data_IF_778677404601
#
_entry.id   IF_778677404601
#
_cell.length_a   1.000
_cell.length_b   1.000
_cell.length_c   1.000
_cell.angle_alpha   90.00
_cell.angle_beta   90.00
_cell.angle_gamma   90.00
#
_symmetry.space_group_name_H-M   'P 1'
#
loop_
_entity.id
_entity.type
_entity.pdbx_description
1 polymer ?
#
# COMPACT_ATOMS: atom_id res chain seq x y z
N UNK A 1 -36.70 -21.40 32.86
CA UNK A 1 -37.11 -20.61 31.97
C UNK A 1 -35.38 -20.43 31.17
N UNK A 2 -35.49 -20.51 29.75
CA UNK A 2 -34.34 -20.81 29.02
C UNK A 2 -33.38 -19.63 28.66
N UNK A 3 -32.17 -19.15 29.71
CA UNK A 3 -31.51 -18.08 29.43
C UNK A 3 -30.89 -17.91 27.95
N UNK A 4 -30.70 -18.59 26.83
CA UNK A 4 -30.21 -19.20 25.64
C UNK A 4 -30.27 -17.85 24.99
N UNK A 5 -31.52 -17.05 25.12
CA UNK A 5 -32.32 -16.48 24.09
C UNK A 5 -31.10 -14.92 23.74
N UNK A 6 -30.36 -14.06 24.96
CA UNK A 6 -29.43 -12.89 24.96
C UNK A 6 -27.94 -13.48 24.27
N UNK A 7 -28.02 -14.80 24.36
CA UNK A 7 -26.41 -14.93 23.76
C UNK A 7 -26.91 -15.76 22.53
N UNK A 8 -28.02 -16.68 22.15
CA UNK A 8 -28.39 -16.57 20.55
C UNK A 8 -28.38 -14.82 19.85
N UNK A 9 -29.22 -13.93 19.94
CA UNK A 9 -29.14 -12.59 19.84
C UNK A 9 -27.53 -11.78 19.63
N UNK A 10 -27.17 -12.04 21.12
CA UNK A 10 -25.57 -11.99 20.75
C UNK A 10 -25.30 -12.18 19.28
N UNK A 11 -24.83 -13.67 19.27
CA UNK A 11 -24.03 -14.34 18.19
C UNK A 11 -24.58 -14.05 16.99
N UNK A 12 -25.98 -13.77 16.74
CA UNK A 12 -26.38 -13.46 15.76
C UNK A 12 -26.03 -12.01 15.14
N UNK A 13 -25.79 -10.83 15.97
CA UNK A 13 -25.53 -9.43 15.78
C UNK A 13 -24.16 -9.60 15.77
N UNK A 14 -23.28 -10.71 16.44
CA UNK A 14 -22.05 -10.47 16.26
C UNK A 14 -21.56 -11.35 14.33
N UNK A 15 -22.66 -11.94 14.06
CA UNK A 15 -22.64 -12.77 13.07
C UNK A 15 -22.77 -11.67 11.65
N UNK A 16 -23.82 -11.25 11.88
CA UNK A 16 -24.36 -10.02 11.19
C UNK A 16 -23.11 -8.69 11.15
N UNK A 17 -22.74 -8.29 11.99
CA UNK A 17 -21.27 -7.51 12.02
C UNK A 17 -20.17 -7.89 10.71
N UNK A 18 -19.77 -9.34 11.30
CA UNK A 18 -19.00 -10.09 10.23
C UNK A 18 -19.63 -9.98 8.56
N UNK A 19 -20.84 -10.50 8.38
CA UNK A 19 -21.20 -10.84 6.97
C UNK A 19 -21.33 -8.76 6.15
N UNK A 20 -21.67 -8.23 7.19
CA UNK A 20 -21.33 -6.38 6.71
C UNK A 20 -20.08 -5.68 6.74
N UNK A 21 -18.95 -6.23 7.36
CA UNK A 21 -18.08 -6.07 7.40
C UNK A 21 -16.99 -6.70 5.54
N UNK A 22 -17.33 -7.33 5.01
CA UNK A 22 -16.97 -8.02 3.75
C UNK A 22 -17.35 -7.12 2.81
N UNK A 23 -16.12 -6.43 1.92
CA UNK A 23 -16.26 -5.75 0.38
C UNK A 23 -15.35 -6.70 -0.50
N UNK A 24 -15.80 -6.19 -1.45
CA UNK A 24 -15.07 -7.01 -2.84
C UNK A 24 -14.43 -5.40 -2.97
N UNK A 25 -12.77 -5.96 -3.68
CA UNK A 25 -12.07 -5.40 -3.82
C UNK A 25 -12.11 -5.32 -5.53
N UNK A 26 -12.19 -4.57 -5.90
CA UNK A 26 -12.71 -3.92 -7.36
C UNK A 26 -11.66 -4.46 -8.17
N UNK A 27 -10.25 -4.22 -7.97
CA UNK A 27 -9.12 -5.11 -9.20
C UNK A 27 -9.54 -6.57 -9.06
N UNK A 28 -9.70 -6.81 -8.13
CA UNK A 28 -9.82 -8.67 -8.46
C UNK A 28 -10.67 -9.36 -7.81
N UNK A 29 -12.49 -8.73 -7.80
CA UNK A 29 -13.28 -9.35 -7.47
C UNK A 29 -13.24 -9.81 -5.85
N UNK A 30 -12.38 -10.04 -5.57
CA UNK A 30 -11.71 -11.04 -4.23
C UNK A 30 -12.46 -10.23 -2.88
N UNK A 31 -13.58 -10.78 -1.62
CA UNK A 31 -13.95 -10.46 -0.77
C UNK A 31 -12.63 -10.27 0.29
N UNK A 32 -12.72 -9.03 0.79
CA UNK A 32 -11.73 -9.07 1.99
C UNK A 32 -12.48 -8.34 3.10
N UNK A 33 -11.58 -7.94 4.36
CA UNK A 33 -12.19 -7.23 5.71
C UNK A 33 -11.97 -5.84 5.57
N UNK A 34 -13.17 -5.44 5.25
CA UNK A 34 -12.99 -3.90 5.23
C UNK A 34 -13.94 -3.43 6.20
N UNK A 35 -13.43 -2.86 7.87
CA UNK A 35 -14.61 -2.06 8.13
C UNK A 35 -14.57 -0.78 8.24
N UNK A 36 -14.09 -0.17 7.43
CA UNK A 36 -13.70 1.03 7.13
C UNK A 36 -14.49 1.36 5.71
N UNK A 37 -15.00 2.26 5.22
CA UNK A 37 -15.45 2.41 3.57
C UNK A 37 -14.37 3.12 2.90
N UNK A 38 -14.20 2.70 1.55
CA UNK A 38 -12.65 3.40 1.25
C UNK A 38 -12.75 4.89 0.84
N UNK A 39 -14.19 5.42 0.63
CA UNK A 39 -14.02 6.57 0.97
C UNK A 39 -13.64 7.43 2.31
N UNK A 40 -13.56 7.22 3.16
CA UNK A 40 -13.58 7.63 4.70
C UNK A 40 -11.97 7.06 5.03
N UNK A 41 -11.16 6.14 4.30
CA UNK A 41 -9.58 5.97 4.27
C UNK A 41 -9.05 6.87 3.33
N UNK A 42 -9.88 7.20 1.77
CA UNK A 42 -9.18 8.26 0.90
C UNK A 42 -9.34 9.80 1.66
N UNK A 43 -10.75 9.86 2.48
CA UNK A 43 -10.55 11.02 3.55
C UNK A 43 -9.59 11.37 4.45
N UNK A 44 -9.43 10.38 5.49
CA UNK A 44 -7.76 10.18 6.54
C UNK A 44 -6.70 9.97 5.49
N UNK A 45 -6.44 9.52 4.46
CA UNK A 45 -5.25 9.78 3.24
C UNK A 45 -5.33 11.28 3.15
N UNK A 46 -5.99 12.12 2.76
CA UNK A 46 -5.88 13.30 2.60
C UNK A 46 -5.22 14.36 3.62
N UNK A 47 -6.31 13.79 5.05
CA UNK A 47 -5.77 14.26 5.99
C UNK A 47 -3.99 14.68 5.80
N UNK A 48 -3.91 13.05 6.52
CA UNK A 48 -2.59 12.25 6.89
C UNK A 48 -1.32 13.28 5.89
N UNK A 49 -1.92 12.49 4.71
CA UNK A 49 -0.29 13.28 3.94
C UNK A 49 -0.62 14.49 3.90
N UNK A 50 -1.08 15.53 3.86
CA UNK A 50 -0.83 16.63 3.75
C UNK A 50 -0.45 17.52 5.11
N UNK A 51 -0.66 16.99 6.49
CA UNK A 51 0.00 17.31 7.28
C UNK A 51 1.53 15.96 7.67
N UNK A 52 1.42 15.09 7.03
CA UNK A 52 3.23 15.16 6.65
C UNK A 52 3.60 15.76 5.89
N UNK A 53 3.23 16.49 4.91
CA UNK A 53 3.63 17.38 3.98
C UNK A 53 4.41 18.55 4.61
N UNK A 54 3.83 19.01 5.90
CA UNK A 54 3.96 20.36 6.54
C UNK A 54 5.20 20.05 7.44
N UNK A 55 5.19 18.88 8.01
CA UNK A 55 6.26 18.24 8.47
C UNK A 55 7.71 18.08 7.84
N UNK A 56 7.86 17.67 6.74
CA UNK A 56 8.76 17.05 5.65
C UNK A 56 9.29 17.79 4.49
N UNK A 57 10.71 18.18 4.00
CA UNK A 57 11.01 18.69 2.92
C UNK A 57 10.59 18.24 2.09
N UNK A 58 9.58 19.13 0.70
CA UNK A 58 9.25 18.47 0.20
C UNK A 58 10.03 18.96 -1.15
N UNK A 59 11.07 17.51 -2.17
CA UNK A 59 11.68 18.39 -3.10
C UNK A 59 11.37 18.61 -4.28
N UNK A 60 11.49 20.13 -4.53
CA UNK A 60 10.81 20.54 -5.86
C UNK A 60 11.33 19.62 -7.12
N UNK A 61 10.66 18.79 -7.99
CA UNK A 61 10.64 18.90 -9.51
C UNK A 61 11.26 19.38 -10.11
N UNK A 62 11.10 20.93 -10.35
CA UNK A 62 11.86 22.53 -10.96
C UNK A 62 13.56 22.34 -10.67
N UNK A 63 13.58 21.60 -9.27
CA UNK A 63 15.31 22.27 -8.79
C UNK A 63 15.78 20.69 -8.74
N UNK A 64 15.34 19.88 -8.65
CA UNK A 64 16.02 18.28 -8.19
C UNK A 64 15.57 17.47 -9.42
N UNK A 65 16.83 16.72 -9.68
CA UNK A 65 16.47 15.74 -11.16
C UNK A 65 15.47 14.50 -10.58
N UNK A 66 16.31 14.29 -9.50
CA UNK A 66 15.68 13.28 -8.48
C UNK A 66 13.67 12.70 -8.41
N UNK A 67 13.39 14.29 -7.93
CA UNK A 67 12.17 14.80 -7.17
C UNK A 67 11.47 14.66 -9.09
N UNK A 68 11.87 14.90 -10.15
CA UNK A 68 11.76 15.22 -11.65
C UNK A 68 11.69 13.71 -11.86
N UNK A 69 12.50 12.74 -11.51
CA UNK A 69 12.48 11.61 -11.94
C UNK A 69 10.89 10.92 -11.09
N UNK A 70 11.03 10.70 -9.83
CA UNK A 70 9.72 10.72 -8.88
C UNK A 70 8.26 10.48 -9.47
N UNK A 71 8.06 11.90 -10.41
CA UNK A 71 7.08 12.26 -11.12
C UNK A 71 6.89 12.03 -11.98
N UNK A 72 8.10 11.37 -13.06
CA UNK A 72 8.07 11.15 -14.14
C UNK A 72 7.42 9.28 -14.50
N UNK A 73 8.07 8.90 -13.55
CA UNK A 73 8.14 6.96 -12.72
C UNK A 73 6.45 6.78 -12.61
N UNK A 74 6.07 7.74 -11.93
CA UNK A 74 4.93 7.56 -10.91
C UNK A 74 3.63 7.92 -11.89
N UNK A 75 3.86 9.05 -12.61
CA UNK A 75 3.24 9.25 -13.92
C UNK A 75 2.67 8.14 -14.91
N UNK A 76 4.08 8.04 -15.28
CA UNK A 76 3.86 6.75 -15.99
C UNK A 76 3.17 5.67 -15.40
N UNK A 77 3.96 5.37 -14.54
CA UNK A 77 2.52 3.78 -13.78
C UNK A 77 0.91 4.10 -13.36
N UNK A 78 0.96 5.31 -13.24
CA UNK A 78 -0.44 5.34 -12.94
C UNK A 78 -1.60 6.13 -13.83
N UNK A 79 -0.76 6.64 -15.01
CA UNK A 79 -1.56 6.20 -16.58
C UNK A 79 -1.73 4.62 -17.17
N UNK A 80 -0.63 3.74 -16.47
CA UNK A 80 -0.52 2.53 -17.07
C UNK A 80 -2.17 1.97 -16.43
N UNK A 81 -2.06 2.34 -15.06
CA UNK A 81 -2.97 1.43 -14.48
C UNK A 81 -4.74 2.54 -14.92
N UNK A 82 -4.51 3.56 -15.41
CA UNK A 82 -5.63 4.11 -15.74
C UNK A 82 -6.08 3.19 -16.80
N UNK A 83 -5.14 3.25 -17.94
CA UNK A 83 -5.39 2.64 -18.41
C UNK A 83 -6.42 1.58 -18.91
N UNK A 84 -5.66 0.48 -18.00
CA UNK A 84 -6.03 -0.58 -17.67
C UNK A 84 -7.55 -1.21 -17.03
N UNK A 85 -7.54 -0.02 -16.23
CA UNK A 85 -9.34 -0.35 -15.78
C UNK A 85 -10.28 0.49 -16.74
N UNK A 86 -9.75 1.47 -17.78
CA UNK A 86 -10.38 2.05 -18.94
C UNK A 86 -10.52 0.80 -19.90
N UNK A 87 -9.82 0.05 -20.07
CA UNK A 87 -9.82 -1.13 -20.87
C UNK A 87 -11.01 -2.11 -20.38
N UNK A 88 -10.75 -2.24 -19.05
CA UNK A 88 -11.43 -3.80 -18.26
C UNK A 88 -12.92 -2.85 -17.82
N UNK A 89 -13.50 -1.80 -18.32
CA UNK A 89 -14.98 -1.13 -18.35
C UNK A 89 -15.09 -1.19 -16.98
N UNK A 90 -14.01 -0.84 -16.01
CA UNK A 90 -14.05 -0.50 -14.63
C UNK A 90 -13.09 0.86 -14.08
N UNK A 91 -14.00 1.45 -14.83
CA UNK A 91 -13.15 3.17 -14.14
C UNK A 91 -13.36 3.52 -12.84
N UNK A 92 -14.61 3.08 -12.66
CA UNK A 92 -15.18 3.51 -11.52
C UNK A 92 -14.09 2.91 -10.45
N UNK A 93 -13.74 1.38 -10.53
CA UNK A 93 -12.41 1.57 -9.28
C UNK A 93 -11.43 2.28 -9.02
N UNK A 94 -11.63 3.50 -9.73
CA UNK A 94 -10.04 4.73 -9.28
C UNK A 94 -11.17 6.21 -9.42
N UNK A 95 -12.29 5.60 -8.67
CA UNK A 95 -13.31 6.67 -8.04
C UNK A 95 -12.61 6.94 -6.59
N UNK A 96 -12.65 8.98 -6.67
CA UNK A 96 -11.54 9.28 -5.74
C UNK A 96 -10.15 9.43 -5.75
N UNK A 97 -9.41 8.74 -6.27
CA UNK A 97 -8.10 8.59 -6.36
C UNK A 97 -8.02 10.27 -7.46
N UNK A 98 -6.86 11.07 -6.98
CA UNK A 98 -6.28 12.03 -7.46
C UNK A 98 -4.31 12.16 -6.94
N UNK A 99 -3.99 11.73 -7.89
CA UNK A 99 -2.45 10.50 -8.15
C UNK A 99 -1.47 12.64 -7.70
N UNK A 100 -1.07 12.12 -6.79
CA UNK A 100 0.18 13.17 -6.24
C UNK A 100 1.45 12.25 -6.01
N UNK A 101 2.76 12.83 -6.56
CA UNK A 101 4.21 12.24 -6.43
C UNK A 101 4.89 13.48 -5.73
N UNK A 102 5.38 12.99 -4.25
CA UNK A 102 6.60 13.72 -3.85
C UNK A 102 8.28 12.92 -3.60
N UNK A 103 9.01 13.27 -3.25
CA UNK A 103 9.95 13.21 -2.66
C UNK A 103 10.52 14.25 -1.98
N UNK A 104 10.95 13.51 -0.76
CA UNK A 104 10.98 14.02 0.67
C UNK A 104 12.18 13.94 0.70
N UNK A 105 12.86 14.70 1.14
CA UNK A 105 14.93 14.97 1.52
C UNK A 105 14.69 13.93 3.46
N UNK A 106 14.94 12.62 3.19
CA UNK A 106 14.72 12.15 4.46
C UNK A 106 15.58 11.02 4.33
N UNK A 107 16.93 10.60 5.46
CA UNK A 107 17.61 9.53 4.97
C UNK A 107 17.13 8.21 5.06
N UNK A 108 15.83 7.94 5.66
CA UNK A 108 15.05 7.08 5.67
C UNK A 108 14.70 5.97 4.24
N UNK A 109 15.01 4.77 4.30
CA UNK A 109 14.97 3.75 3.11
C UNK A 109 13.38 3.44 3.35
N UNK A 110 12.63 4.47 2.55
CA UNK A 110 11.22 3.94 2.34
C UNK A 110 10.29 4.97 1.35
N UNK A 111 9.35 3.87 0.60
CA UNK A 111 8.27 4.75 0.11
C UNK A 111 6.73 4.59 0.54
N UNK A 112 5.79 5.29 0.19
CA UNK A 112 4.50 4.62 0.52
C UNK A 112 3.43 5.44 -0.30
N UNK A 113 2.03 4.33 -0.34
CA UNK A 113 0.90 4.79 -1.32
C UNK A 113 -0.55 4.94 -0.43
N UNK A 114 -0.32 6.12 -0.04
CA UNK A 114 -2.02 5.61 0.76
C UNK A 114 -3.45 5.71 -0.37
N UNK A 115 -4.41 5.54 0.05
CA UNK A 115 -5.56 5.68 -0.67
C UNK A 115 -5.80 7.02 -1.08
N UNK A 116 -6.74 6.74 -2.75
CA UNK A 116 -6.81 8.10 -3.12
C UNK A 116 -5.22 8.52 -4.03
N UNK A 117 -4.23 7.88 -3.85
CA UNK A 117 -3.24 7.55 -4.80
C UNK A 117 -2.23 8.86 -4.28
N UNK A 118 -2.34 8.93 -3.11
CA UNK A 118 -0.98 9.74 -2.68
C UNK A 118 -0.08 9.56 -2.47
N UNK A 119 1.44 9.54 -3.16
CA UNK A 119 2.81 8.99 -3.08
C UNK A 119 3.56 9.95 -2.58
N UNK A 120 4.57 8.75 -1.29
CA UNK A 120 6.07 9.54 -1.12
C UNK A 120 7.22 8.51 -1.55
N UNK A 121 7.86 9.00 -1.84
CA UNK A 121 9.74 8.93 -2.01
C UNK A 121 10.33 9.40 -0.98
N UNK A 122 11.28 8.55 -0.35
CA UNK A 122 12.23 9.29 0.53
C UNK A 122 13.49 9.07 -0.46
N UNK A 123 14.01 9.99 -0.09
CA UNK A 123 15.44 10.26 -1.16
C UNK A 123 16.74 9.18 -0.29
N UNK A 124 16.36 8.41 0.75
CA UNK A 124 17.34 7.13 1.45
C UNK A 124 16.72 5.86 0.63
N UNK A 125 15.75 5.87 -0.34
CA UNK A 125 15.61 4.59 -0.99
C UNK A 125 16.54 4.78 -2.51
N UNK A 126 16.77 5.97 -2.50
CA UNK A 126 17.34 6.20 -4.16
C UNK A 126 18.65 5.49 -4.39
N UNK A 127 19.35 5.98 -3.42
CA UNK A 127 20.57 4.94 -3.42
C UNK A 127 20.52 3.03 -3.80
N UNK A 128 19.27 2.85 -3.67
CA UNK A 128 19.14 1.10 -3.65
C UNK A 128 18.20 1.02 -4.93
N UNK A 129 17.06 2.11 -5.36
CA UNK A 129 16.63 1.84 -6.53
C UNK A 129 17.86 2.11 -8.34
N UNK A 130 18.86 3.18 -7.61
CA UNK A 130 19.96 3.49 -8.72
C UNK A 130 19.11 4.22 -10.32
N UNK A 131 17.79 3.63 -10.64
CA UNK A 131 17.68 3.69 -11.91
C UNK A 131 16.19 3.84 -12.00
N UNK A 132 15.03 4.62 -13.08
CA UNK A 132 13.93 4.68 -13.27
C UNK A 132 13.27 2.95 -13.19
N UNK A 133 13.75 2.00 -13.59
CA UNK A 133 13.54 0.42 -13.70
C UNK A 133 12.95 -0.07 -12.64
N UNK A 134 14.17 0.04 -11.31
CA UNK A 134 14.00 -0.24 -9.77
C UNK A 134 13.07 0.55 -9.18
N UNK A 135 12.75 1.71 -9.65
CA UNK A 135 12.02 2.93 -8.68
C UNK A 135 10.57 2.72 -9.69
N UNK A 136 10.45 2.37 -10.64
CA UNK A 136 8.96 1.89 -11.72
C UNK A 136 8.61 0.46 -10.85
N UNK A 137 9.58 -0.49 -10.23
CA UNK A 137 8.85 -1.42 -9.15
C UNK A 137 8.47 -1.14 -7.94
N UNK A 138 9.96 -0.10 -7.13
CA UNK A 138 8.56 0.05 -5.92
C UNK A 138 7.75 0.95 -5.75
N UNK A 139 7.34 1.71 -6.96
CA UNK A 139 5.95 2.87 -7.13
C UNK A 139 4.99 2.07 -7.90
N UNK A 140 5.13 0.83 -8.65
CA UNK A 140 4.15 -0.24 -9.00
C UNK A 140 3.56 -1.23 -7.70
N UNK A 141 4.48 -1.12 -6.80
CA UNK A 141 4.35 -2.50 -5.34
C UNK A 141 3.55 -1.26 -4.58
N UNK A 142 3.86 -0.22 -4.28
CA UNK A 142 3.42 0.94 -3.78
C UNK A 142 1.58 0.94 -3.93
N UNK A 143 2.15 1.65 -5.17
CA UNK A 143 0.32 1.77 -5.76
C UNK A 143 -0.40 0.55 -5.85
N UNK A 144 0.14 -0.96 -5.56
CA UNK A 144 -0.89 -2.03 -5.76
C UNK A 144 -1.13 -2.64 -3.95
N UNK A 145 -0.64 -2.35 -3.52
CA UNK A 145 -0.91 -2.26 -1.82
C UNK A 145 -2.21 -0.85 -1.84
N UNK A 146 -2.27 0.35 -2.16
CA UNK A 146 -3.37 0.85 -2.38
C UNK A 146 -4.58 0.35 -3.23
N UNK A 147 -4.41 -0.11 -4.46
CA UNK A 147 -5.68 -0.21 -4.83
C UNK A 147 -6.07 -1.81 -4.72
N UNK A 148 -5.04 -2.90 -4.17
CA UNK A 148 -5.61 -3.83 -3.07
C UNK A 148 -6.11 -3.67 -2.04
N UNK A 149 -6.27 -2.30 -1.30
CA UNK A 149 -6.65 -2.13 -0.05
C UNK A 149 -6.09 -2.78 1.09
N UNK A 150 -4.67 -2.82 0.79
CA UNK A 150 -4.03 -4.32 1.94
C UNK A 150 -3.98 -3.03 3.09
N UNK A 151 -3.54 -2.22 3.23
CA UNK A 151 -3.49 -1.03 4.38
C UNK A 151 -5.11 -0.73 5.36
N UNK A 152 -6.32 -0.83 4.30
CA UNK A 152 -7.52 -0.94 5.00
C UNK A 152 -7.65 -2.14 5.78
N UNK A 153 -7.18 -3.53 4.85
CA UNK A 153 -6.74 -4.60 5.34
C UNK A 153 -6.28 -4.71 6.77
N UNK A 154 -5.30 -4.73 6.79
CA UNK A 154 -4.08 -4.43 7.96
C UNK A 154 -4.83 -3.47 9.38
N UNK A 155 -5.51 -1.90 8.53
CA UNK A 155 -6.16 -1.28 9.77
C UNK A 155 -7.01 -1.88 10.31
N UNK A 156 -8.28 -3.16 9.41
CA UNK A 156 -9.23 -3.86 9.91
C UNK A 156 -9.40 -5.42 11.39
N UNK A 157 -7.79 -5.61 10.64
CA UNK A 157 -7.13 -6.50 11.46
C UNK A 157 -6.70 -5.77 12.77
N UNK A 158 -5.86 -4.91 12.90
CA UNK A 158 -5.90 -4.02 14.16
C UNK A 158 -6.61 -4.24 15.29
N UNK A 159 -7.71 -3.39 14.15
CA UNK A 159 -9.31 -3.29 15.53
C UNK A 159 -9.97 -4.57 15.88
N UNK A 160 -9.65 -5.37 14.83
CA UNK A 160 -10.32 -6.94 15.36
C UNK A 160 -9.74 -7.31 16.50
N UNK A 161 -8.31 -7.37 15.98
CA UNK A 161 -7.62 -7.55 17.59
C UNK A 161 -7.39 -6.69 18.98
N UNK A 162 -7.82 -5.38 18.54
CA UNK A 162 -7.81 -4.55 19.95
C UNK A 162 -8.86 -4.68 21.03
N UNK A 163 -9.85 -4.57 20.18
CA UNK A 163 -11.13 -4.32 20.87
C UNK A 163 -12.53 -5.47 20.23
N UNK A 164 -11.93 -6.74 20.06
CA UNK A 164 -12.90 -7.82 19.74
C UNK A 164 -13.84 -7.55 19.00
N UNK A 165 -14.05 -6.94 18.26
CA UNK A 165 -14.87 -6.68 17.45
C UNK A 165 -16.46 -5.99 17.77
N UNK A 166 -16.42 -5.86 18.82
CA UNK A 166 -17.77 -5.27 19.63
C UNK A 166 -17.53 -3.42 19.47
N UNK A 167 -16.90 -2.81 19.74
CA UNK A 167 -16.77 -1.58 20.04
C UNK A 167 -16.05 -0.74 18.64
N UNK A 168 -16.30 -1.32 17.47
CA UNK A 168 -15.17 -0.60 16.16
C UNK A 168 -16.06 0.84 16.17
N UNK A 169 -17.26 1.09 15.84
CA UNK A 169 -18.12 2.08 15.44
C UNK A 169 -17.65 3.05 16.82
N UNK A 170 -17.89 2.98 17.93
CA UNK A 170 -17.82 3.57 18.74
C UNK A 170 -15.87 4.50 18.90
N UNK A 171 -15.28 3.06 18.55
CA UNK A 171 -13.47 3.57 19.23
C UNK A 171 -13.50 4.72 17.75
N UNK A 172 -13.79 4.40 16.39
CA UNK A 172 -13.24 5.39 15.33
C UNK A 172 -13.86 6.56 15.50
N UNK A 173 -15.13 6.71 16.22
CA UNK A 173 -15.93 8.21 17.02
C UNK A 173 -15.17 9.00 17.76
N UNK A 174 -14.60 8.22 18.88
CA UNK A 174 -14.41 8.32 20.22
C UNK A 174 -12.33 8.73 20.64
N UNK A 175 -12.12 8.03 19.78
CA UNK A 175 -10.72 8.37 19.89
C UNK A 175 -9.97 8.54 18.64
N UNK A 176 -9.92 9.41 17.90
CA UNK A 176 -9.53 10.02 16.96
C UNK A 176 -7.83 9.75 16.73
N UNK A 177 -7.29 10.24 17.77
CA UNK A 177 -5.97 9.86 17.53
C UNK A 177 -5.19 8.47 17.41
N UNK A 178 -5.81 7.74 18.17
CA UNK A 178 -5.59 6.38 18.39
C UNK A 178 -6.10 6.12 16.61
N UNK A 179 -7.11 6.69 16.26
CA UNK A 179 -7.27 5.96 14.68
C UNK A 179 -6.47 6.27 13.77
N UNK A 180 -6.02 7.87 13.81
CA UNK A 180 -4.72 8.45 13.31
C UNK A 180 -3.35 7.69 13.32
N UNK A 181 -3.40 7.37 14.25
CA UNK A 181 -1.86 6.38 14.16
C UNK A 181 -2.18 4.67 13.73
N UNK A 182 -3.22 4.43 14.25
CA UNK A 182 -3.33 2.98 13.23
C UNK A 182 -3.68 3.07 11.80
N UNK A 183 -3.90 3.88 11.70
CA UNK A 183 -4.00 4.21 10.11
C UNK A 183 -2.34 4.80 9.49
N UNK A 184 -1.66 5.65 9.70
CA UNK A 184 -0.87 5.64 10.08
C UNK A 184 0.64 4.85 9.35
N UNK A 185 0.50 4.07 10.61
CA UNK A 185 0.79 2.28 11.51
C UNK A 185 0.62 1.54 9.76
N UNK A 186 -0.76 1.56 9.62
CA UNK A 186 -0.99 0.50 8.23
C UNK A 186 -0.64 0.82 6.92
N UNK A 187 -0.62 2.20 6.56
CA UNK A 187 0.39 2.40 5.60
C UNK A 187 2.33 2.77 5.49
N UNK A 188 2.98 1.92 6.72
CA UNK A 188 3.84 2.30 7.06
C UNK A 188 4.52 3.54 6.84
N UNK A 189 4.02 4.68 7.57
CA UNK A 189 4.08 5.92 7.75
C UNK A 189 4.95 6.29 8.47
N UNK A 190 5.90 7.20 9.00
CA UNK A 190 6.72 7.27 9.92
C UNK A 190 7.83 6.09 10.62
N UNK A 191 8.49 6.99 11.26
CA UNK A 191 9.90 5.77 11.84
C UNK A 191 9.32 5.24 12.76
N UNK A 192 7.78 4.82 13.41
CA UNK A 192 7.21 3.81 14.34
C UNK A 192 8.27 2.30 14.08
N UNK A 193 9.54 2.24 14.01
CA UNK A 193 10.13 1.04 14.03
C UNK A 193 9.97 0.46 15.37
N UNK A 194 9.21 -0.67 15.12
CA UNK A 194 9.07 -1.89 16.25
C UNK A 194 7.29 -1.82 16.49
N UNK A 195 6.47 -1.28 15.97
CA UNK A 195 4.77 -1.24 15.96
C UNK A 195 4.49 -1.13 15.11
N UNK A 196 5.15 -1.16 13.89
CA UNK A 196 4.12 -1.66 11.93
C UNK A 196 4.16 -3.01 12.03
N UNK A 197 2.83 -3.89 11.75
CA UNK A 197 2.74 -4.64 11.57
C UNK A 197 3.11 -5.03 9.67
N UNK A 198 4.17 -5.63 9.84
CA UNK A 198 4.28 -6.06 8.27
C UNK A 198 3.32 -6.67 7.90
N UNK A 199 3.43 -6.52 6.36
CA UNK A 199 2.50 -6.72 5.69
C UNK A 199 2.56 -8.39 5.38
N UNK A 200 1.39 -9.15 5.04
CA UNK A 200 1.24 -10.58 4.99
C UNK A 200 2.10 -10.70 3.51
N UNK A 201 2.31 -12.08 3.72
CA UNK A 201 3.05 -12.29 2.75
C UNK A 201 2.07 -12.79 1.43
N UNK A 202 0.64 -13.23 1.81
CA UNK A 202 -0.01 -12.86 0.63
C UNK A 202 0.09 -11.79 -0.18
N UNK A 203 0.08 -10.49 0.90
CA UNK A 203 -0.03 -9.18 0.58
C UNK A 203 0.78 -8.60 -0.43
N UNK A 204 2.32 -8.87 -0.01
CA UNK A 204 3.27 -8.72 -0.72
C UNK A 204 3.12 -9.19 -2.06
N UNK A 205 3.16 -10.68 -2.18
CA UNK A 205 3.33 -11.61 -3.22
C UNK A 205 1.81 -10.64 -4.44
N UNK A 206 1.12 -10.88 -3.64
CA UNK A 206 -0.04 -9.63 -4.30
C UNK A 206 0.06 -8.38 -4.91
N UNK A 207 0.92 -7.72 -4.22
CA UNK A 207 1.13 -6.49 -4.71
C UNK A 207 2.54 -6.39 -5.89
N UNK A 208 3.73 -7.60 -5.61
CA UNK A 208 4.61 -7.78 -6.69
C UNK A 208 4.02 -7.90 -8.12
N UNK A 209 3.11 -9.11 -7.84
CA UNK A 209 2.32 -9.13 -9.41
C UNK A 209 1.88 -7.68 -9.87
N UNK A 210 0.98 -7.25 -9.16
CA UNK A 210 0.31 -5.93 -10.22
C UNK A 210 1.31 -5.03 -10.14
N UNK A 211 2.32 -4.75 -9.09
CA UNK A 211 3.32 -4.27 -9.41
C UNK A 211 4.04 -4.28 -10.73
N UNK A 212 4.39 -5.33 -11.18
CA UNK A 212 5.15 -6.00 -12.31
C UNK A 212 4.25 -5.84 -13.50
N UNK A 213 3.13 -5.81 -12.91
CA UNK A 213 2.19 -5.25 -14.51
C UNK A 213 1.91 -4.21 -14.81
N UNK A 214 1.76 -3.26 -13.63
CA UNK A 214 1.94 -1.81 -13.85
C UNK A 214 3.29 -1.25 -14.56
N UNK A 215 4.41 -2.27 -14.44
CA UNK A 215 5.75 -1.87 -14.41
C UNK A 215 5.96 -1.76 -16.08
N UNK A 216 5.42 -3.37 -16.23
CA UNK A 216 5.41 -3.62 -18.04
C UNK A 216 4.48 -2.72 -18.75
N UNK A 217 3.26 -2.16 -18.18
CA UNK A 217 2.82 -1.50 -18.98
C UNK A 217 2.92 -0.09 -18.84
N UNK A 218 3.80 0.55 -17.98
CA UNK A 218 4.05 2.11 -18.28
C UNK A 218 5.84 1.39 -18.75
N UNK A 219 5.69 0.53 -19.44
CA UNK A 219 7.44 0.35 -20.39
C UNK A 219 8.47 0.47 -19.92
N UNK A 220 8.61 0.10 -18.70
CA UNK A 220 9.98 -0.31 -17.51
C UNK A 220 10.53 -1.39 -17.49
N UNK A 221 11.49 -2.11 -17.24
CA UNK A 221 11.96 -3.48 -17.53
C UNK A 221 11.66 -3.98 -16.09
N UNK A 222 10.67 -4.88 -15.81
CA UNK A 222 10.06 -5.74 -15.05
C UNK A 222 11.20 -6.21 -14.35
N UNK A 223 12.35 -6.90 -15.02
CA UNK A 223 13.62 -8.31 -14.61
C UNK A 223 14.51 -7.25 -13.63
N UNK A 224 14.63 -6.21 -13.36
CA UNK A 224 15.03 -5.12 -12.62
C UNK A 224 14.59 -5.66 -11.07
N UNK A 225 13.40 -6.12 -11.00
CA UNK A 225 12.76 -6.17 -9.25
C UNK A 225 13.67 -7.08 -8.48
N UNK A 226 14.17 -8.20 -9.41
CA UNK A 226 15.60 -9.08 -8.82
C UNK A 226 16.93 -8.54 -8.25
N UNK A 227 16.78 -7.59 -9.26
CA UNK A 227 18.59 -6.77 -8.87
C UNK A 227 18.33 -5.60 -7.87
N UNK A 228 16.98 -4.98 -7.66
CA UNK A 228 16.44 -4.23 -6.64
C UNK A 228 16.65 -4.90 -5.39
N UNK A 229 15.88 -6.33 -5.28
CA UNK A 229 15.98 -6.79 -3.87
C UNK A 229 17.25 -7.10 -3.78
N UNK A 230 17.61 -7.65 -4.57
CA UNK A 230 19.29 -8.28 -3.95
C UNK A 230 19.83 -6.89 -3.11
N UNK A 231 19.75 -5.64 -4.10
CA UNK A 231 20.24 -4.44 -3.62
C UNK A 231 19.46 -4.36 -1.80
N UNK A 232 18.43 -4.33 -1.77
CA UNK A 232 17.90 -4.08 -1.06
C UNK A 232 18.06 -5.17 0.67
N UNK A 233 18.30 -6.09 0.22
CA UNK A 233 19.03 -7.12 0.97
C UNK A 233 20.58 -7.30 1.54
N UNK A 234 21.17 -6.43 0.34
CA UNK A 234 22.77 -5.99 0.76
C UNK A 234 22.37 -5.16 1.82
N UNK A 235 21.49 -4.18 1.87
CA UNK A 235 21.49 -2.50 2.47
C UNK A 235 21.37 -3.05 4.10
N UNK A 236 20.53 -3.86 3.90
CA UNK A 236 19.97 -4.85 5.41
C UNK A 236 21.04 -5.65 6.21
N UNK A 237 22.38 -5.70 6.00
CA UNK A 237 23.23 -6.30 6.26
C UNK A 237 23.94 -5.58 7.50
N UNK A 238 23.61 -4.52 7.99
CA UNK A 238 23.66 -3.71 9.15
C UNK A 238 22.72 -4.03 10.73
N UNK A 239 23.18 -3.23 11.67
CA UNK A 239 22.53 -3.71 12.53
C UNK A 239 21.47 -3.20 12.96
N UNK A 240 20.33 -2.65 11.54
CA UNK A 240 19.19 -2.33 11.35
C UNK A 240 19.01 -2.48 10.09
N UNK A 241 17.72 -3.25 10.07
CA UNK A 241 17.10 -3.31 8.85
C UNK A 241 16.70 -1.78 7.99
N UNK A 242 16.35 -1.59 7.14
CA UNK A 242 16.00 -0.71 6.31
C UNK A 242 14.27 -0.88 6.72
N UNK A 243 13.49 0.58 6.75
CA UNK A 243 12.21 0.57 7.33
C UNK A 243 11.67 -0.04 6.36
N UNK A 244 11.87 0.09 4.53
CA UNK A 244 11.20 -0.58 3.99
C UNK A 244 10.77 -2.21 3.91
N UNK A 245 11.84 -2.79 4.48
CA UNK A 245 12.05 -4.07 4.69
C UNK A 245 11.36 -4.89 5.81
N UNK A 246 11.30 -3.67 7.21
CA UNK A 246 9.97 -3.80 8.21
C UNK A 246 8.83 -3.71 7.93
N UNK A 247 8.40 -3.06 6.70
CA UNK A 247 7.06 -2.92 6.27
C UNK A 247 6.66 -4.34 5.44
N UNK A 248 7.61 -4.44 4.07
CA UNK A 248 7.57 -5.49 3.06
C UNK A 248 8.90 -6.61 3.30
N UNK A 249 8.29 -7.76 4.21
CA UNK A 249 9.53 -8.43 4.48
C UNK A 249 10.10 -9.18 3.04
N UNK A 250 11.22 -9.63 2.90
CA UNK A 250 12.12 -10.26 1.95
C UNK A 250 12.33 -11.40 1.96
N UNK A 251 11.65 -12.54 1.20
CA UNK A 251 12.72 -13.95 1.39
C UNK A 251 12.87 -14.80 -0.06
N UNK A 252 13.53 -15.45 0.07
CA UNK A 252 13.97 -16.34 -1.22
C UNK A 252 13.00 -16.76 -2.09
N UNK A 253 12.02 -17.52 -1.17
CA UNK A 253 10.56 -17.90 -1.98
C UNK A 253 9.51 -16.86 -2.51
N UNK A 254 10.06 -14.92 -2.13
CA UNK A 254 9.61 -13.90 -3.01
C UNK A 254 9.99 -14.15 -3.89
N UNK A 255 11.34 -13.74 -4.07
CA UNK A 255 12.21 -13.12 -5.43
C UNK A 255 11.89 -14.63 -6.19
N UNK A 256 11.72 -15.85 -5.82
CA UNK A 256 11.49 -17.33 -6.79
C UNK A 256 9.86 -17.04 -7.26
N UNK A 257 9.07 -16.13 -6.22
CA UNK A 257 7.63 -16.05 -6.77
C UNK A 257 7.77 -14.74 -7.81
N UNK A 258 8.35 -13.68 -7.53
CA UNK A 258 8.55 -12.74 -8.55
C UNK A 258 9.09 -12.77 -10.22
N UNK A 259 10.05 -13.98 -9.92
CA UNK A 259 11.02 -14.48 -11.03
C UNK A 259 10.10 -15.53 -11.97
N UNK A 260 9.27 -16.23 -11.58
CA UNK A 260 8.09 -17.14 -12.07
C UNK A 260 6.75 -16.43 -12.40
N UNK A 261 6.50 -15.19 -12.13
CA UNK A 261 5.51 -14.60 -12.55
C UNK A 261 5.99 -13.50 -13.76
N UNK A 262 7.49 -13.11 -13.62
CA UNK A 262 7.60 -12.22 -15.04
C UNK A 262 7.18 -12.64 -16.71
N UNK A 263 7.31 -13.65 -16.58
CA UNK A 263 6.53 -13.82 -18.20
C UNK A 263 5.28 -14.02 -18.40
N UNK A 264 4.42 -13.78 -17.10
CA UNK A 264 3.27 -13.44 -16.83
C UNK A 264 2.75 -11.76 -17.02
N UNK A 265 3.59 -11.19 -16.46
CA UNK A 265 3.83 -9.91 -16.18
C UNK A 265 3.98 -9.26 -17.60
N UNK A 266 5.01 -9.87 -18.49
CA UNK A 266 5.50 -9.25 -20.29
C UNK A 266 4.49 -9.89 -20.80
N UNK A 267 3.05 -10.48 -20.75
CA UNK A 267 1.83 -10.14 -21.90
C UNK A 267 1.22 -9.08 -21.44
N UNK A 268 1.37 -8.07 -20.72
CA UNK A 268 0.76 -6.98 -20.30
C UNK A 268 1.65 -5.74 -21.48
N UNK A 269 2.75 -6.27 -21.86
CA UNK A 269 3.35 -5.41 -22.80
C UNK A 269 2.70 -4.69 -23.93
N UNK A 270 2.81 -3.50 -24.00
CA UNK A 270 1.49 -2.62 -25.19
C UNK A 270 -0.01 -2.09 -24.63
N UNK A 271 -0.30 -3.07 -23.59
CA UNK A 271 -1.41 -2.79 -23.61
C UNK A 271 -2.07 -1.59 -23.04
#
# INVERSE_FOLDING_TARGET
MNNSRPIVVAFLLVVMVFILSCSKNTLTGKSQLSFIPEKDMQSMSYTQYKDFLKTHEVLSPQKDANAAMVQKVGARITKAIERYFKNSNNSAALTGYNWEYNLVNDKLVNAWCMPGGKIVVYTGILPITQNENALAIVLGHEVSHALLQHGTQRMSQSMLQQVGGVALSVALSTKPAETQDMFLRAYGVGSAVGFTLPFSRKHELEADQYGLIWTVMAGYDPTEALAFWDRMEKSSKGNTPPEFLSTHPSDVKRKEKIKAFLPEAMKYKGK
#
